data_IF_415364456575
#
_entry.id   IF_415364456575
#
_cell.length_a   1.000
_cell.length_b   1.000
_cell.length_c   1.000
_cell.angle_alpha   90.00
_cell.angle_beta   90.00
_cell.angle_gamma   90.00
#
_symmetry.space_group_name_H-M   'P 1'
#
loop_
_entity.id
_entity.type
_entity.pdbx_description
1 polymer ?
#
# COMPACT_ATOMS: atom_id res chain seq x y z
N UNK A 1 27.73 11.11 -12.61
CA UNK A 1 26.86 9.74 -12.95
C UNK A 1 26.00 9.46 -11.55
N UNK A 2 25.62 10.42 -10.43
CA UNK A 2 25.08 9.10 -9.60
C UNK A 2 23.84 9.87 -8.99
N UNK A 3 23.48 10.68 -9.19
CA UNK A 3 21.94 11.46 -8.71
C UNK A 3 21.04 11.15 -8.97
N UNK A 4 20.40 10.14 -10.17
CA UNK A 4 19.21 9.35 -10.67
C UNK A 4 18.50 8.41 -9.88
N UNK A 5 19.32 7.89 -9.32
CA UNK A 5 19.15 6.54 -8.55
C UNK A 5 18.67 7.31 -6.99
N UNK A 6 18.88 7.66 -6.18
CA UNK A 6 18.35 7.98 -4.99
C UNK A 6 16.79 9.77 -5.35
N UNK A 7 17.17 9.77 -6.43
CA UNK A 7 15.15 10.42 -6.55
C UNK A 7 14.21 9.41 -7.01
N UNK A 8 14.81 8.46 -7.79
CA UNK A 8 13.82 7.45 -7.49
C UNK A 8 12.98 6.39 -6.46
N UNK A 9 14.09 6.19 -5.64
CA UNK A 9 13.57 5.64 -4.32
C UNK A 9 12.43 6.52 -3.30
N UNK A 10 12.21 8.13 -3.86
CA UNK A 10 11.17 9.20 -3.08
C UNK A 10 10.10 9.04 -3.66
N UNK A 11 9.75 8.24 -5.05
CA UNK A 11 9.04 8.79 -5.63
C UNK A 11 8.00 7.32 -5.69
N UNK A 12 7.00 7.15 -5.20
CA UNK A 12 5.62 6.53 -5.42
C UNK A 12 4.70 6.63 -6.76
N UNK A 13 5.53 5.41 -7.78
CA UNK A 13 4.11 5.62 -9.51
C UNK A 13 3.33 4.85 -9.46
N UNK A 14 2.48 5.33 -9.79
CA UNK A 14 0.88 5.25 -10.23
C UNK A 14 0.26 5.18 -11.38
N UNK A 15 0.98 5.67 -11.84
CA UNK A 15 0.70 6.14 -13.59
C UNK A 15 1.29 6.65 -14.44
N UNK A 16 1.27 5.91 -16.04
CA UNK A 16 2.32 6.47 -17.29
C UNK A 16 1.18 7.45 -17.92
N UNK A 17 2.20 8.51 -18.53
CA UNK A 17 1.20 9.15 -19.70
C UNK A 17 1.49 8.14 -21.19
N UNK A 18 0.64 8.65 -21.87
CA UNK A 18 0.44 7.88 -23.31
C UNK A 18 0.54 9.01 -24.28
N UNK A 19 0.85 10.19 -23.76
CA UNK A 19 1.02 11.30 -24.70
C UNK A 19 1.96 11.18 -26.03
N UNK A 20 1.66 11.17 -27.00
CA UNK A 20 2.17 11.00 -28.49
C UNK A 20 2.86 10.39 -28.52
N UNK A 21 2.86 9.24 -28.10
CA UNK A 21 3.87 7.45 -28.07
C UNK A 21 5.28 7.59 -27.07
N UNK A 22 4.91 8.74 -26.10
CA UNK A 22 5.87 8.56 -25.24
C UNK A 22 5.30 7.94 -23.93
N UNK A 23 6.07 7.68 -23.09
CA UNK A 23 5.40 6.63 -21.99
C UNK A 23 5.88 7.33 -21.15
N UNK A 24 5.86 7.90 -20.21
CA UNK A 24 6.34 8.43 -18.91
C UNK A 24 5.40 8.29 -17.91
N UNK A 25 6.10 7.21 -17.01
CA UNK A 25 5.81 7.37 -15.48
C UNK A 25 5.78 8.61 -14.48
N UNK A 26 4.05 8.49 -13.89
CA UNK A 26 4.42 9.55 -13.21
C UNK A 26 3.72 8.78 -11.63
N UNK A 27 4.19 10.03 -10.55
CA UNK A 27 3.44 9.06 -9.33
C UNK A 27 3.90 10.55 -8.44
N UNK A 28 3.94 10.58 -6.83
CA UNK A 28 3.61 11.10 -5.77
C UNK A 28 5.20 11.00 -4.80
N UNK A 29 5.63 12.20 -4.77
CA UNK A 29 7.08 12.06 -3.61
C UNK A 29 6.34 12.09 -2.32
N UNK A 30 7.71 11.00 -1.85
CA UNK A 30 6.94 10.03 -0.40
C UNK A 30 6.75 11.57 0.65
N UNK A 31 7.40 12.55 0.97
CA UNK A 31 6.99 13.66 1.70
C UNK A 31 5.35 14.51 1.33
N UNK A 32 5.73 14.02 0.16
CA UNK A 32 3.94 14.79 -0.63
C UNK A 32 2.62 13.92 0.06
N UNK A 33 3.26 12.14 0.05
CA UNK A 33 2.17 11.32 1.09
C UNK A 33 2.00 11.82 2.54
N UNK A 34 2.78 11.79 2.89
CA UNK A 34 2.66 12.83 4.59
C UNK A 34 1.79 13.59 5.10
N UNK A 35 1.27 13.83 3.47
CA UNK A 35 -0.18 15.29 4.05
C UNK A 35 -1.66 14.26 3.33
N UNK A 36 -1.79 13.08 3.44
CA UNK A 36 -2.89 12.69 2.91
C UNK A 36 -3.39 12.47 1.61
N UNK A 37 -3.42 11.34 1.01
CA UNK A 37 -4.03 11.20 -0.40
C UNK A 37 -5.31 10.92 -0.45
N UNK A 38 -6.45 11.60 -1.61
CA UNK A 38 -7.40 11.49 -1.24
C UNK A 38 -7.86 11.00 -3.50
N UNK A 39 -8.42 9.39 -2.90
CA UNK A 39 -9.03 9.42 -4.51
C UNK A 39 -10.26 8.78 -4.96
N UNK A 40 -10.89 9.96 -5.82
CA UNK A 40 -12.21 10.12 -5.73
C UNK A 40 -12.35 9.36 -7.43
N UNK A 41 -13.12 8.40 -7.80
CA UNK A 41 -13.56 7.93 -8.58
C UNK A 41 -14.44 7.05 -8.72
N UNK A 42 -15.73 6.48 -9.47
CA UNK A 42 -16.72 6.05 -9.70
C UNK A 42 -16.06 4.55 -9.41
N UNK A 43 -16.96 3.05 -9.13
CA UNK A 43 -16.96 1.81 -8.90
C UNK A 43 -15.68 1.67 -10.64
N UNK A 44 -15.19 0.67 -10.56
CA UNK A 44 -14.33 -0.03 -12.01
C UNK A 44 -12.99 1.09 -12.20
N UNK A 45 -13.49 2.02 -12.05
CA UNK A 45 -12.20 3.37 -12.51
C UNK A 45 -10.50 3.08 -11.97
N UNK A 46 -10.16 1.95 -11.16
CA UNK A 46 -9.03 1.65 -10.79
C UNK A 46 -8.46 1.85 -9.97
N UNK A 47 -9.54 2.81 -8.61
CA UNK A 47 -8.75 3.50 -7.53
C UNK A 47 -8.32 2.68 -6.48
N UNK A 48 -8.96 1.05 -6.78
CA UNK A 48 -8.63 -0.33 -5.65
C UNK A 48 -6.40 -0.62 -6.33
N UNK A 49 -6.74 -0.81 -7.90
CA UNK A 49 -5.71 -0.81 -8.47
C UNK A 49 -4.46 -0.04 -7.96
N UNK A 50 -4.22 1.07 -8.26
CA UNK A 50 -3.71 2.06 -7.94
C UNK A 50 -3.55 2.60 -6.29
N UNK A 51 -4.23 1.91 -5.05
CA UNK A 51 -3.69 1.88 -3.98
C UNK A 51 -3.00 0.33 -3.67
N UNK A 52 -3.50 -0.91 -4.14
CA UNK A 52 -2.81 -1.91 -4.27
C UNK A 52 -1.25 -1.24 -5.06
N UNK A 53 -1.15 -1.06 -6.11
CA UNK A 53 0.33 -0.62 -6.37
C UNK A 53 1.33 0.29 -5.71
N UNK A 54 0.98 1.03 -4.88
CA UNK A 54 0.91 2.52 -4.34
C UNK A 54 1.30 1.35 -2.69
N UNK A 55 0.37 0.48 -2.22
CA UNK A 55 1.07 -0.33 -0.92
C UNK A 55 2.27 -1.73 -1.28
N UNK A 56 1.89 -2.07 -2.42
CA UNK A 56 2.75 -2.66 -3.16
C UNK A 56 4.51 -2.64 -2.96
N UNK A 57 4.34 -1.55 -3.58
CA UNK A 57 6.23 -0.42 -3.18
C UNK A 57 6.54 -0.50 -2.02
N UNK A 58 5.28 -0.01 -1.06
CA UNK A 58 5.66 0.10 0.34
C UNK A 58 6.42 -1.08 0.76
N UNK A 59 5.45 -1.73 0.95
CA UNK A 59 6.09 -3.20 1.31
C UNK A 59 7.13 -3.72 0.40
N UNK A 60 7.25 -3.55 -0.73
CA UNK A 60 8.58 -3.81 -1.32
C UNK A 60 9.78 -2.71 -0.72
N UNK A 61 9.81 -1.89 -0.46
CA UNK A 61 10.72 -0.87 0.30
C UNK A 61 10.89 -0.90 1.57
N UNK A 62 9.85 -1.74 2.60
CA UNK A 62 10.41 -2.04 3.92
C UNK A 62 9.63 -1.36 4.46
N UNK A 63 9.21 -0.62 4.31
CA UNK A 63 8.42 0.35 4.88
C UNK A 63 6.51 -0.35 5.91
N UNK A 64 6.68 0.64 6.48
CA UNK A 64 5.50 -0.07 7.49
C UNK A 64 4.05 0.27 6.74
N UNK A 65 3.02 -0.43 6.28
CA UNK A 65 1.47 -0.30 6.04
C UNK A 65 0.28 -0.71 7.02
N UNK A 66 -0.68 -0.16 6.93
CA UNK A 66 -2.08 -0.13 7.69
C UNK A 66 -2.97 -0.22 6.91
N UNK A 67 -3.96 -1.35 6.86
CA UNK A 67 -4.76 -1.22 5.80
C UNK A 67 -6.18 -1.44 6.61
N UNK A 68 -7.17 -0.60 6.59
CA UNK A 68 -8.28 -0.83 7.06
C UNK A 68 -9.21 -1.11 5.98
N UNK A 69 -9.94 -2.35 5.20
CA UNK A 69 -10.70 -2.70 4.38
C UNK A 69 -11.99 -3.40 5.05
N UNK A 70 -13.22 -2.52 5.15
CA UNK A 70 -14.72 -3.35 5.75
C UNK A 70 -15.04 -4.32 4.81
N UNK A 71 -14.80 -4.66 3.85
CA UNK A 71 -15.10 -5.69 2.59
C UNK A 71 -14.22 -6.88 2.75
N UNK A 72 -12.89 -6.82 3.23
CA UNK A 72 -11.93 -7.71 3.27
C UNK A 72 -11.16 -8.38 2.02
N UNK A 73 -11.81 -8.11 1.15
CA UNK A 73 -11.67 -8.55 -0.20
C UNK A 73 -10.33 -7.64 -0.54
N UNK A 74 -9.73 -6.30 -0.44
CA UNK A 74 -8.84 -5.85 -0.70
C UNK A 74 -7.39 -6.25 0.10
N UNK A 75 -7.49 -6.38 1.60
CA UNK A 75 -6.42 -7.14 2.33
C UNK A 75 -6.39 -8.67 2.31
N UNK A 76 -6.99 -9.31 1.55
CA UNK A 76 -6.74 -10.71 0.81
C UNK A 76 -6.02 -10.60 -0.18
N UNK A 77 -6.10 -9.70 -0.98
CA UNK A 77 -5.39 -9.09 -2.75
C UNK A 77 -4.07 -9.30 -2.14
N UNK A 78 -4.08 -8.16 -0.94
CA UNK A 78 -2.63 -7.66 -0.28
C UNK A 78 -1.94 -8.83 0.15
N UNK A 79 -2.53 -9.52 0.76
CA UNK A 79 -1.79 -10.71 1.44
C UNK A 79 -1.25 -11.72 0.69
N UNK A 80 -1.91 -11.58 -0.90
CA UNK A 80 -0.99 -12.51 -1.85
C UNK A 80 0.32 -12.06 -2.19
N UNK A 81 0.57 -10.68 -2.45
CA UNK A 81 1.72 -9.67 -2.28
C UNK A 81 3.22 -9.72 -1.32
N UNK A 82 2.84 -10.20 0.21
CA UNK A 82 3.51 -10.53 1.00
C UNK A 82 4.96 -11.06 0.50
N UNK A 83 6.31 -10.32 0.73
CA UNK A 83 7.12 -11.03 0.03
C UNK A 83 7.72 -12.17 1.49
N UNK A 84 8.04 -13.12 1.49
CA UNK A 84 8.35 -14.43 2.49
C UNK A 84 9.34 -13.76 2.90
N UNK A 85 10.05 -12.68 3.43
CA UNK A 85 10.88 -12.17 4.08
C UNK A 85 10.11 -11.40 5.14
N UNK A 86 9.25 -11.26 5.05
CA UNK A 86 8.41 -10.45 5.66
C UNK A 86 6.94 -10.61 6.37
N UNK A 87 6.57 -12.44 5.93
CA UNK A 87 5.45 -13.01 6.32
C UNK A 87 5.46 -12.80 8.13
N UNK A 88 7.08 -12.57 8.96
CA UNK A 88 6.93 -12.53 10.02
C UNK A 88 6.17 -10.99 10.48
N UNK A 89 6.22 -10.05 9.61
CA UNK A 89 6.16 -8.88 10.05
C UNK A 89 4.37 -8.37 9.93
N UNK A 90 3.56 -9.27 9.69
CA UNK A 90 2.41 -9.08 9.18
C UNK A 90 1.80 -9.24 10.35
N UNK A 91 0.67 -8.43 10.41
CA UNK A 91 -1.05 -8.71 11.58
C UNK A 91 -2.51 -8.62 10.61
N UNK A 92 -3.16 -9.87 10.58
CA UNK A 92 -4.10 -10.10 9.95
C UNK A 92 -5.17 -10.08 10.78
N UNK A 93 -5.40 -8.68 11.57
CA UNK A 93 -6.94 -9.01 12.22
C UNK A 93 -8.14 -9.17 11.72
N UNK A 94 -9.49 -10.79 11.39
CA UNK A 94 -10.11 -10.29 10.38
C UNK A 94 -11.44 -10.40 12.11
N UNK A 95 -12.31 -9.56 12.36
CA UNK A 95 -13.55 -9.95 13.40
C UNK A 95 -14.74 -10.93 13.41
N UNK A 96 -14.63 -10.90 11.66
CA UNK A 96 -15.57 -12.57 11.30
C UNK A 96 -14.92 -13.54 11.44
N UNK A 97 -13.35 -13.77 11.43
CA UNK A 97 -12.94 -14.83 11.79
C UNK A 97 -13.53 -16.00 13.19
N UNK A 98 -14.53 -16.08 13.12
CA UNK A 98 -14.88 -17.08 14.55
C UNK A 98 -13.59 -18.10 14.66
N UNK A 99 -12.94 -18.62 14.03
CA UNK A 99 -12.06 -20.04 13.98
C UNK A 99 -10.56 -19.73 14.64
N UNK A 100 -10.09 -18.60 14.24
CA UNK A 100 -9.15 -17.67 14.81
C UNK A 100 -9.64 -16.22 15.62
N UNK A 101 -9.91 -16.32 16.68
CA UNK A 101 -10.43 -15.36 17.40
C UNK A 101 -9.24 -14.26 17.49
N UNK A 102 -9.40 -13.39 17.44
CA UNK A 102 -7.75 -12.47 18.00
C UNK A 102 -8.56 -11.36 18.87
N UNK A 103 -7.92 -11.34 19.80
CA UNK A 103 -8.13 -10.28 21.06
C UNK A 103 -7.03 -9.27 20.63
N UNK A 104 -7.59 -7.76 20.94
CA UNK A 104 -6.96 -6.84 20.33
C UNK A 104 -7.55 -5.85 22.28
N UNK A 105 -6.69 -5.45 22.64
CA UNK A 105 -7.06 -4.60 23.73
C UNK A 105 -6.55 -3.54 23.62
N UNK A 106 -7.04 -2.48 23.32
CA UNK A 106 -6.16 -1.32 22.99
C UNK A 106 -5.80 -0.44 24.56
N UNK A 107 -6.44 -0.59 25.50
CA UNK A 107 -5.79 0.08 27.14
C UNK A 107 -5.10 -0.82 27.62
N UNK A 108 -3.93 -1.65 26.88
CA UNK A 108 -3.14 -2.26 26.93
C UNK A 108 -1.94 -1.53 27.32
N UNK A 109 -1.45 -1.11 28.55
CA UNK A 109 -0.20 -0.82 28.77
C UNK A 109 1.28 -1.53 28.53
N UNK A 110 1.86 -1.14 27.27
CA UNK A 110 3.34 -1.65 27.24
C UNK A 110 4.52 -0.92 27.62
N UNK A 111 4.33 -2.25 29.42
CA UNK A 111 5.59 -1.54 30.02
C UNK A 111 6.61 -2.22 29.60
#
# INVERSE_FOLDING_TARGET
MSNNNLQQKDITLFAETTFRNKKERFGIKTDDRRRHVYLIGKTGMGKSTMMENMIYQDIMAGRGVALADPHGDFVEKILDYIPANRINDVVYFNPADLNNPMAFNILESLN
#
